data_IF_432131799423
#
_entry.id   IF_432131799423
#
_cell.length_a   1.000
_cell.length_b   1.000
_cell.length_c   1.000
_cell.angle_alpha   90.00
_cell.angle_beta   90.00
_cell.angle_gamma   90.00
#
_symmetry.space_group_name_H-M   'P 1'
#
loop_
_entity.id
_entity.type
_entity.pdbx_description
1 polymer ?
#
# COMPACT_ATOMS: atom_id res chain seq x y z
N UNK A 1 30.08 -6.61 -32.38
CA UNK A 1 28.62 -6.86 -33.17
C UNK A 1 27.55 -5.92 -32.29
N UNK A 2 26.83 -4.90 -33.14
CA UNK A 2 25.83 -4.07 -32.55
C UNK A 2 24.54 -4.48 -33.05
N UNK A 3 23.56 -4.30 -32.04
CA UNK A 3 22.05 -3.75 -32.29
C UNK A 3 21.16 -3.29 -31.28
N UNK A 4 19.98 -3.20 -31.77
CA UNK A 4 19.12 -2.43 -31.04
C UNK A 4 19.23 -2.55 -29.54
N UNK A 5 19.99 -3.58 -29.37
CA UNK A 5 19.54 -4.08 -27.55
C UNK A 5 20.63 -4.76 -26.94
N UNK A 6 21.66 -4.74 -27.76
CA UNK A 6 23.17 -5.44 -27.18
C UNK A 6 24.61 -5.01 -28.22
N UNK A 7 25.35 -5.42 -27.50
CA UNK A 7 27.11 -4.48 -27.60
C UNK A 7 27.36 -5.16 -27.25
N UNK A 8 28.81 -5.63 -28.17
CA UNK A 8 29.77 -6.83 -28.17
C UNK A 8 30.88 -6.26 -28.65
N UNK A 9 32.00 -5.74 -27.49
CA UNK A 9 33.34 -5.55 -27.42
C UNK A 9 34.04 -6.69 -28.13
N UNK A 10 35.41 -6.32 -28.35
CA UNK A 10 36.27 -7.23 -29.05
C UNK A 10 37.35 -7.97 -28.37
N UNK A 11 37.32 -7.50 -26.58
CA UNK A 11 37.82 -8.18 -25.41
C UNK A 11 36.33 -9.32 -25.36
N UNK A 12 34.90 -9.44 -25.72
CA UNK A 12 34.39 -10.43 -25.50
C UNK A 12 33.17 -10.19 -24.68
N UNK A 13 33.37 -8.64 -23.81
CA UNK A 13 32.68 -7.93 -23.05
C UNK A 13 31.41 -8.01 -23.81
N UNK A 14 30.15 -7.79 -22.78
CA UNK A 14 28.99 -7.72 -23.85
C UNK A 14 27.95 -6.84 -23.08
N UNK A 15 27.22 -5.82 -23.41
CA UNK A 15 26.17 -4.75 -22.42
C UNK A 15 25.33 -5.18 -23.44
N UNK A 16 24.12 -5.78 -22.58
CA UNK A 16 22.79 -5.99 -22.87
C UNK A 16 21.75 -4.49 -22.22
N UNK A 17 20.55 -4.39 -23.23
CA UNK A 17 19.90 -3.38 -22.28
C UNK A 17 18.77 -3.73 -22.85
N UNK A 18 17.59 -3.57 -21.65
CA UNK A 18 16.46 -4.03 -21.76
C UNK A 18 15.33 -3.56 -20.89
N UNK A 19 14.13 -3.11 -21.18
CA UNK A 19 13.14 -2.79 -20.34
C UNK A 19 13.07 -3.58 -19.14
N UNK A 20 13.03 -3.15 -18.16
CA UNK A 20 12.44 -3.54 -16.65
C UNK A 20 11.35 -4.82 -16.92
N UNK A 21 11.47 -5.89 -16.64
CA UNK A 21 10.70 -6.51 -16.81
C UNK A 21 10.63 -7.92 -15.77
N UNK A 22 9.50 -8.87 -15.80
CA UNK A 22 10.14 -10.25 -14.96
C UNK A 22 10.77 -11.06 -15.73
N UNK A 23 11.03 -10.59 -16.63
CA UNK A 23 11.82 -12.25 -17.73
C UNK A 23 13.17 -11.06 -18.14
N UNK A 24 13.48 -9.92 -18.12
CA UNK A 24 14.66 -9.04 -18.51
C UNK A 24 15.54 -9.76 -18.37
N UNK A 25 16.13 -10.17 -17.46
CA UNK A 25 17.39 -10.99 -17.23
C UNK A 25 17.49 -12.13 -16.77
N UNK A 26 16.80 -13.18 -17.09
CA UNK A 26 16.68 -14.70 -16.97
C UNK A 26 17.31 -15.61 -17.40
N UNK A 27 18.35 -16.36 -16.91
CA UNK A 27 18.89 -17.41 -17.51
C UNK A 27 20.36 -16.57 -18.37
N UNK A 28 20.40 -15.36 -18.15
CA UNK A 28 21.73 -14.64 -18.24
C UNK A 28 22.96 -14.71 -17.14
N UNK A 29 24.17 -14.49 -17.07
CA UNK A 29 24.81 -14.71 -16.12
C UNK A 29 25.60 -13.22 -16.33
N UNK A 30 25.93 -12.70 -15.46
CA UNK A 30 25.71 -11.12 -15.29
C UNK A 30 26.67 -10.43 -14.05
N UNK A 31 28.11 -9.81 -14.65
CA UNK A 31 28.60 -9.40 -13.60
C UNK A 31 28.73 -8.06 -12.98
N UNK A 32 27.68 -7.18 -13.69
CA UNK A 32 27.02 -5.95 -13.47
C UNK A 32 25.67 -6.13 -14.19
N UNK A 33 25.08 -5.73 -12.48
CA UNK A 33 23.12 -4.92 -13.53
C UNK A 33 22.94 -3.65 -13.20
N UNK A 34 22.55 -3.20 -13.98
CA UNK A 34 22.30 -1.61 -13.74
C UNK A 34 20.76 -1.27 -14.25
N UNK A 35 20.32 -0.40 -13.03
CA UNK A 35 18.91 -0.65 -13.16
C UNK A 35 18.82 1.22 -12.70
N UNK A 36 18.18 1.77 -14.03
CA UNK A 36 18.13 3.18 -14.11
C UNK A 36 16.62 3.46 -13.86
N UNK A 37 16.31 4.33 -13.18
CA UNK A 37 14.90 4.88 -13.34
C UNK A 37 14.37 4.35 -12.42
N UNK A 38 14.75 3.41 -11.39
CA UNK A 38 14.02 1.73 -10.67
C UNK A 38 12.89 2.20 -9.89
N UNK A 39 12.85 3.78 -9.18
CA UNK A 39 11.54 4.33 -7.96
C UNK A 39 10.43 4.57 -9.19
N UNK A 40 10.62 4.21 -10.84
CA UNK A 40 9.73 4.86 -11.45
C UNK A 40 8.62 3.13 -11.88
N UNK A 41 9.25 2.07 -11.45
CA UNK A 41 9.02 0.99 -11.86
C UNK A 41 7.62 0.71 -11.15
N UNK A 42 6.15 0.05 -11.75
CA UNK A 42 5.54 -0.30 -10.66
C UNK A 42 5.91 -1.69 -9.53
N UNK A 43 5.51 -1.47 -8.63
CA UNK A 43 5.47 -2.37 -7.04
C UNK A 43 5.81 -3.40 -7.50
N UNK A 44 4.45 -4.35 -8.56
CA UNK A 44 4.39 -5.58 -8.74
C UNK A 44 5.70 -6.09 -9.33
N UNK A 45 5.69 -5.12 -10.54
CA UNK A 45 7.07 -5.12 -11.89
C UNK A 45 8.40 -5.48 -10.77
N UNK A 46 8.57 -4.48 -9.82
CA UNK A 46 9.45 -4.25 -9.12
C UNK A 46 9.74 -6.19 -8.26
N UNK A 47 8.85 -6.28 -7.54
CA UNK A 47 8.97 -7.41 -6.59
C UNK A 47 9.28 -8.86 -7.82
N UNK A 48 8.40 -9.19 -8.49
CA UNK A 48 8.66 -10.02 -9.42
C UNK A 48 10.33 -10.05 -10.56
N UNK A 49 10.14 -8.75 -10.85
CA UNK A 49 11.71 -8.75 -11.42
C UNK A 49 12.94 -9.19 -10.12
N UNK A 50 12.58 -8.90 -9.07
CA UNK A 50 13.61 -9.02 -7.70
C UNK A 50 13.45 -10.94 -7.15
N UNK A 51 12.65 -11.13 -7.29
CA UNK A 51 12.26 -12.74 -7.75
C UNK A 51 12.75 -13.06 -8.36
N UNK A 52 12.73 -13.32 -9.50
CA UNK A 52 13.06 -13.53 -11.27
C UNK A 52 15.17 -13.13 -10.85
N UNK A 53 15.45 -12.25 -10.65
CA UNK A 53 16.80 -11.91 -10.87
C UNK A 53 17.81 -12.40 -9.66
N UNK A 54 17.16 -12.29 -8.88
CA UNK A 54 18.01 -12.49 -7.32
C UNK A 54 18.71 -14.25 -7.01
N UNK A 55 18.16 -15.32 -7.90
CA UNK A 55 19.03 -16.78 -8.00
C UNK A 55 20.15 -16.11 -9.08
N UNK A 56 20.11 -15.42 -10.05
CA UNK A 56 21.27 -14.81 -10.85
C UNK A 56 22.09 -14.04 -10.01
N UNK A 57 21.96 -13.15 -9.67
CA UNK A 57 22.86 -12.63 -9.19
C UNK A 57 23.67 -13.31 -7.43
N UNK A 58 22.51 -14.25 -6.68
CA UNK A 58 23.34 -14.85 -5.87
C UNK A 58 24.37 -16.21 -6.33
N UNK A 59 24.05 -16.51 -7.39
CA UNK A 59 24.98 -17.61 -8.08
C UNK A 59 26.02 -17.19 -8.24
N UNK A 60 26.38 -15.60 -8.27
CA UNK A 60 27.83 -15.07 -9.69
C UNK A 60 28.26 -14.46 -7.71
N UNK A 61 29.49 -14.52 -7.70
CA UNK A 61 30.52 -14.43 -6.72
C UNK A 61 30.95 -13.57 -6.48
N UNK A 62 30.47 -12.32 -7.45
CA UNK A 62 31.25 -10.87 -7.69
C UNK A 62 30.22 -10.22 -8.74
N UNK A 63 28.90 -10.59 -8.96
CA UNK A 63 27.94 -9.96 -9.30
C UNK A 63 27.43 -8.51 -8.52
N UNK A 64 27.72 -7.26 -9.39
CA UNK A 64 27.34 -5.77 -8.41
C UNK A 64 26.24 -5.76 -9.03
N UNK A 65 25.33 -5.08 -8.14
CA UNK A 65 23.85 -4.51 -8.42
C UNK A 65 23.78 -2.98 -8.21
N UNK A 66 23.50 -1.86 -9.45
CA UNK A 66 23.88 -0.45 -8.99
C UNK A 66 22.12 -0.21 -9.26
N UNK A 67 21.26 0.45 -8.70
CA UNK A 67 20.56 0.94 -8.41
C UNK A 67 20.62 2.68 -8.71
N UNK A 68 20.03 3.05 -9.15
CA UNK A 68 20.27 4.80 -9.27
C UNK A 68 18.05 5.31 -10.19
N UNK A 69 18.26 6.35 -9.04
CA UNK A 69 16.71 6.88 -9.37
C UNK A 69 16.52 8.37 -8.55
N UNK A 70 15.81 9.14 -8.89
CA UNK A 70 15.13 9.86 -7.96
C UNK A 70 13.96 9.18 -7.20
N UNK A 71 13.92 10.33 -6.35
CA UNK A 71 12.47 9.68 -5.18
C UNK A 71 11.20 9.65 -6.28
N UNK A 72 10.67 8.54 -5.50
CA UNK A 72 8.76 8.90 -5.96
C UNK A 72 8.02 7.86 -4.88
N UNK A 73 8.16 9.17 -4.26
CA UNK A 73 7.09 8.77 -2.96
C UNK A 73 7.83 7.32 -1.99
N UNK A 74 7.09 7.09 -1.33
CA UNK A 74 7.65 5.44 -0.73
C UNK A 74 6.85 4.32 -1.07
N UNK A 75 7.88 4.03 -2.33
CA UNK A 75 7.77 2.52 -2.70
C UNK A 75 8.56 1.56 -2.58
N UNK A 76 8.43 0.42 -3.64
CA UNK A 76 9.54 -0.43 -2.85
C UNK A 76 11.00 0.21 -2.95
N UNK A 77 11.82 1.42 -4.30
CA UNK A 77 13.00 1.96 -4.06
C UNK A 77 13.25 2.81 -2.40
N UNK A 78 11.84 3.47 -2.06
CA UNK A 78 12.60 4.01 -0.60
C UNK A 78 12.54 2.80 0.34
N UNK A 79 11.91 1.77 0.71
CA UNK A 79 12.10 0.43 1.88
C UNK A 79 13.45 0.47 1.08
N UNK A 80 13.90 -0.22 0.01
CA UNK A 80 15.22 -0.77 -0.20
C UNK A 80 16.39 0.44 0.58
N UNK A 81 15.47 1.74 0.17
CA UNK A 81 16.79 2.54 0.52
C UNK A 81 17.25 3.09 2.08
N UNK A 82 15.42 2.94 2.32
CA UNK A 82 15.53 2.74 3.82
C UNK A 82 16.14 1.28 4.71
N UNK A 83 15.48 0.68 4.68
CA UNK A 83 16.34 -0.56 4.83
C UNK A 83 17.84 -0.77 4.99
N UNK A 84 18.53 -0.30 3.43
CA UNK A 84 20.05 0.11 3.30
C UNK A 84 20.55 1.38 4.51
N UNK A 85 19.76 1.96 4.96
CA UNK A 85 20.15 2.95 6.04
C UNK A 85 20.19 2.71 7.52
N UNK A 86 19.25 1.56 7.19
CA UNK A 86 19.03 0.55 9.24
C UNK A 86 20.15 -0.99 9.41
N UNK A 87 20.88 -0.87 7.89
CA UNK A 87 21.75 -2.30 7.38
C UNK A 87 20.77 -3.51 7.70
N UNK A 88 19.49 -3.40 6.89
CA UNK A 88 18.83 -4.61 7.34
C UNK A 88 19.34 -5.32 5.74
N UNK A 89 19.79 -4.33 5.29
CA UNK A 89 20.24 -5.04 3.91
C UNK A 89 21.39 -4.85 3.34
N UNK A 90 22.24 -5.19 2.12
CA UNK A 90 23.70 -5.46 2.15
C UNK A 90 23.83 -3.96 0.74
N UNK A 91 22.62 -3.21 0.89
CA UNK A 91 22.79 -1.86 -0.38
C UNK A 91 23.63 -1.06 0.19
N UNK A 92 24.51 -0.22 -0.39
CA UNK A 92 24.96 1.14 0.29
C UNK A 92 24.72 2.18 -0.43
N UNK A 93 24.00 2.72 0.51
CA UNK A 93 23.08 4.54 -0.23
C UNK A 93 24.22 5.15 -0.39
N UNK A 94 23.75 5.96 -1.24
CA UNK A 94 24.67 7.01 -1.60
C UNK A 94 23.46 8.13 -1.99
N UNK A 95 23.58 9.41 -1.71
CA UNK A 95 22.47 10.41 -2.41
C UNK A 95 23.76 11.26 -3.18
N UNK A 96 23.11 11.89 -3.93
CA UNK A 96 24.02 12.96 -4.30
C UNK A 96 23.13 14.63 -4.12
N UNK A 97 23.17 15.56 -3.33
CA UNK A 97 22.33 16.43 -3.53
C UNK A 97 23.22 17.73 -4.52
N UNK A 98 21.87 18.77 -4.75
CA UNK A 98 22.08 19.19 -5.57
C UNK A 98 23.35 20.23 -5.60
N UNK A 99 24.11 20.90 -4.08
CA UNK A 99 24.75 21.35 -4.08
C UNK A 99 26.45 20.77 -4.36
N UNK A 100 25.98 19.53 -3.76
CA UNK A 100 27.67 18.54 -4.12
C UNK A 100 28.32 18.69 -5.78
N UNK A 101 27.19 19.23 -6.67
CA UNK A 101 27.36 19.33 -8.28
C UNK A 101 27.79 20.44 -8.50
N UNK A 102 29.37 20.65 -9.07
CA UNK A 102 30.24 21.27 -9.49
C UNK A 102 29.22 22.70 -10.59
N UNK A 103 28.87 24.01 -10.14
CA UNK A 103 28.27 24.84 -11.23
C UNK A 103 27.03 24.44 -10.59
N UNK A 104 26.20 24.30 -9.43
CA UNK A 104 25.22 24.83 -8.44
C UNK A 104 25.30 25.31 -7.61
N UNK A 105 24.33 26.55 -7.45
CA UNK A 105 24.46 27.71 -6.49
C UNK A 105 23.47 28.12 -6.38
N UNK A 106 23.19 29.39 -5.21
CA UNK A 106 22.10 29.42 -4.84
C UNK A 106 20.67 30.34 -6.22
N UNK A 107 21.45 30.90 -6.67
CA UNK A 107 21.05 31.53 -8.24
C UNK A 107 20.22 30.08 -9.15
N UNK A 108 21.32 29.24 -9.21
CA UNK A 108 20.68 28.09 -10.14
C UNK A 108 19.78 27.23 -9.34
N UNK A 109 19.66 27.27 -8.16
CA UNK A 109 18.39 26.88 -7.38
C UNK A 109 17.11 27.95 -7.42
N UNK A 110 17.34 29.19 -7.53
CA UNK A 110 15.91 29.87 -7.13
C UNK A 110 15.74 29.74 -8.90
N UNK A 111 16.48 30.10 -9.96
CA UNK A 111 15.68 30.00 -11.27
C UNK A 111 15.76 28.11 -11.78
N UNK A 112 15.96 27.08 -11.14
CA UNK A 112 15.42 25.85 -11.59
C UNK A 112 14.01 25.71 -10.84
N UNK A 113 13.58 26.47 -9.69
CA UNK A 113 12.59 26.27 -8.69
C UNK A 113 11.63 27.22 -9.66
N UNK A 114 11.70 28.26 -10.10
CA UNK A 114 10.90 29.01 -11.05
C UNK A 114 10.75 28.53 -12.29
N UNK A 115 11.46 28.18 -12.61
CA UNK A 115 11.28 27.15 -13.99
C UNK A 115 10.39 25.79 -14.18
N UNK A 116 10.25 25.55 -12.77
CA UNK A 116 9.78 24.22 -12.43
C UNK A 116 8.89 24.22 -11.18
N UNK A 117 9.14 24.02 -10.14
CA UNK A 117 7.87 23.79 -8.88
C UNK A 117 9.19 23.40 -7.60
N UNK A 118 8.95 24.08 -6.83
CA UNK A 118 9.50 23.94 -5.32
C UNK A 118 9.20 22.44 -5.08
N UNK A 119 8.69 21.96 -5.04
CA UNK A 119 7.98 20.48 -4.80
C UNK A 119 8.98 19.35 -6.20
N UNK A 120 9.38 20.11 -7.04
CA UNK A 120 10.19 19.06 -8.30
C UNK A 120 11.74 19.10 -7.96
N UNK A 121 11.97 20.42 -7.52
CA UNK A 121 13.45 20.56 -6.58
C UNK A 121 13.61 20.04 -6.06
N UNK A 122 12.93 19.73 -4.99
CA UNK A 122 13.54 18.99 -3.28
C UNK A 122 13.24 17.54 -3.95
N UNK A 123 12.31 17.04 -4.94
CA UNK A 123 12.33 15.42 -5.13
C UNK A 123 13.74 15.23 -6.24
N UNK A 124 13.35 15.89 -7.20
CA UNK A 124 15.17 15.49 -8.37
C UNK A 124 16.43 15.93 -8.03
N UNK A 125 16.29 16.97 -7.04
CA UNK A 125 17.69 18.05 -6.51
C UNK A 125 17.96 17.89 -5.35
N UNK A 126 17.27 17.95 -4.19
CA UNK A 126 17.19 17.52 -2.45
C UNK A 126 16.96 16.38 -2.17
N UNK A 127 16.88 15.50 -3.25
CA UNK A 127 16.22 13.25 -3.42
C UNK A 127 15.29 13.38 -2.09
N UNK A 128 14.14 13.88 -1.97
CA UNK A 128 13.76 14.08 -0.81
C UNK A 128 12.48 13.04 -1.28
N UNK A 129 12.20 12.09 -0.51
CA UNK A 129 11.13 11.15 -0.76
C UNK A 129 9.97 11.60 -0.37
N UNK A 130 9.07 12.23 -1.13
CA UNK A 130 8.12 13.11 -0.83
C UNK A 130 6.48 12.26 -1.46
N UNK A 131 5.90 12.02 -1.10
CA UNK A 131 4.41 11.59 -1.40
C UNK A 131 3.52 11.91 -2.85
N UNK A 132 3.13 11.76 -3.37
CA UNK A 132 2.32 12.38 -4.36
C UNK A 132 1.69 13.71 -4.05
N UNK A 133 1.37 14.62 -5.09
CA UNK A 133 0.86 15.98 -4.68
C UNK A 133 -0.70 15.85 -4.40
N UNK A 134 -1.37 16.75 -3.25
CA UNK A 134 -2.64 16.65 -3.31
C UNK A 134 -3.30 15.39 -2.38
N UNK A 135 -2.41 14.63 -1.63
CA UNK A 135 -2.94 13.63 -0.83
C UNK A 135 -3.81 13.37 0.01
N UNK A 136 -4.57 12.58 0.25
CA UNK A 136 -5.86 12.68 1.36
C UNK A 136 -5.32 13.24 2.79
N UNK A 137 -3.90 12.68 3.09
CA UNK A 137 -3.05 13.12 4.75
C UNK A 137 -2.09 14.21 3.97
N UNK A 138 -1.98 14.93 5.01
CA UNK A 138 -0.72 15.92 4.81
C UNK A 138 0.11 15.14 4.51
N UNK A 139 1.12 15.89 3.58
CA UNK A 139 2.84 15.53 3.48
C UNK A 139 3.71 15.42 4.30
N UNK A 140 3.30 16.62 5.68
CA UNK A 140 4.24 16.57 6.89
C UNK A 140 4.01 15.24 7.68
N UNK A 141 2.69 14.80 7.75
CA UNK A 141 2.14 13.94 8.56
C UNK A 141 2.52 12.44 8.09
N UNK A 142 2.18 12.49 6.58
CA UNK A 142 2.88 10.86 5.90
C UNK A 142 4.39 10.95 6.34
N UNK A 143 5.17 11.69 6.04
CA UNK A 143 6.77 11.67 6.63
C UNK A 143 7.00 11.48 7.78
N UNK A 144 6.11 11.65 8.73
CA UNK A 144 6.39 11.17 9.91
C UNK A 144 5.85 9.96 10.64
N UNK A 145 5.32 9.06 10.18
CA UNK A 145 4.89 7.91 9.80
C UNK A 145 5.85 6.88 9.74
N UNK A 146 5.63 6.36 10.79
CA UNK A 146 7.06 5.08 10.48
C UNK A 146 6.58 4.10 10.41
N UNK A 147 7.47 2.64 9.94
CA UNK A 147 6.86 1.73 9.61
C UNK A 147 7.80 0.82 10.88
N UNK A 148 6.87 -0.29 10.83
CA UNK A 148 7.45 -1.46 11.93
C UNK A 148 7.94 -3.11 10.90
N UNK A 149 8.52 -3.60 11.33
CA UNK A 149 8.42 -5.27 10.87
C UNK A 149 7.21 -5.90 11.61
N UNK A 150 6.57 -6.69 10.73
CA UNK A 150 5.65 -7.40 11.62
C UNK A 150 6.33 -8.54 12.25
N UNK A 151 5.42 -9.07 13.44
CA UNK A 151 6.04 -10.04 14.64
C UNK A 151 5.65 -11.70 13.46
N UNK A 152 4.20 -11.52 13.06
CA UNK A 152 4.50 -12.46 12.03
C UNK A 152 4.22 -12.15 10.69
N UNK A 153 4.61 -13.07 9.45
CA UNK A 153 4.17 -12.69 7.96
C UNK A 153 4.11 -14.09 7.22
N UNK A 154 2.70 -13.46 6.74
CA UNK A 154 2.51 -15.11 6.32
C UNK A 154 1.17 -14.78 5.07
N UNK A 155 1.81 -15.75 3.86
CA UNK A 155 0.94 -15.53 2.84
C UNK A 155 -0.39 -14.28 2.60
N UNK A 156 0.62 -13.08 2.42
CA UNK A 156 -0.36 -11.72 2.65
C UNK A 156 -1.03 -11.26 3.86
N UNK A 157 -0.49 -12.21 4.96
CA UNK A 157 -1.26 -11.45 6.38
C UNK A 157 -0.07 -10.67 7.00
N UNK A 158 -0.04 -9.88 7.36
CA UNK A 158 1.03 -9.38 8.58
C UNK A 158 0.33 -9.25 9.99
N UNK A 159 0.94 -9.51 10.89
CA UNK A 159 0.44 -9.46 12.47
C UNK A 159 1.28 -8.60 12.87
N UNK A 160 0.84 -7.08 13.50
CA UNK A 160 2.22 -6.56 14.70
C UNK A 160 1.47 -6.85 16.40
N UNK A 161 0.63 -7.29 16.46
CA UNK A 161 -0.11 -7.29 17.82
C UNK A 161 -0.74 -8.79 18.25
N UNK A 162 -0.39 -9.47 18.71
CA UNK A 162 -1.30 -10.60 19.38
C UNK A 162 -2.52 -10.14 19.40
N UNK A 163 -3.49 -10.98 19.98
CA UNK A 163 -4.53 -10.65 20.37
C UNK A 163 -4.54 -10.74 21.72
N UNK A 164 -5.33 -9.74 22.33
CA UNK A 164 -5.62 -9.07 23.57
C UNK A 164 -6.69 -9.42 24.13
N UNK A 165 -6.66 -10.73 25.23
CA UNK A 165 -8.30 -10.99 25.73
C UNK A 165 -9.02 -9.77 26.55
N UNK A 166 -9.97 -10.01 26.48
CA UNK A 166 -11.06 -9.04 26.43
C UNK A 166 -10.87 -6.84 25.97
N UNK A 167 -9.92 -7.47 25.03
CA UNK A 167 -9.90 -6.67 23.60
C UNK A 167 -11.41 -6.58 22.64
N UNK A 168 -11.97 -5.49 22.15
CA UNK A 168 -12.46 -5.41 21.02
C UNK A 168 -12.19 -5.08 19.64
N UNK A 169 -12.33 -6.08 18.83
CA UNK A 169 -11.55 -5.69 17.34
C UNK A 169 -12.54 -5.52 16.11
N UNK A 170 -12.31 -4.63 15.14
CA UNK A 170 -12.75 -4.65 13.88
C UNK A 170 -12.16 -4.76 12.84
N UNK A 171 -12.57 -5.18 12.08
CA UNK A 171 -12.10 -6.22 10.56
C UNK A 171 -12.77 -5.57 9.42
N UNK A 172 -12.05 -4.67 8.91
CA UNK A 172 -12.59 -3.77 7.37
C UNK A 172 -12.10 -4.84 5.90
N UNK A 173 -13.31 -4.78 5.23
CA UNK A 173 -12.67 -5.57 4.29
C UNK A 173 -12.62 -5.05 2.97
N UNK A 174 -12.23 -5.14 1.97
CA UNK A 174 -12.31 -4.63 0.42
C UNK A 174 -12.06 -5.78 -0.19
N UNK A 175 -12.83 -6.17 -1.27
CA UNK A 175 -12.95 -7.28 -2.09
C UNK A 175 -12.85 -7.10 -3.80
N UNK A 176 -11.54 -7.52 -4.02
CA UNK A 176 -11.24 -7.97 -5.54
C UNK A 176 -11.20 -9.10 -6.14
N UNK A 177 -11.43 -9.25 -7.66
CA UNK A 177 -11.62 -10.74 -8.25
C UNK A 177 -10.48 -11.65 -8.34
N UNK A 178 -9.22 -11.02 -7.49
CA UNK A 178 -8.53 -12.70 -7.20
C UNK A 178 -7.57 -12.25 -9.02
N UNK A 179 -7.71 -11.78 -9.71
CA UNK A 179 -7.33 -11.86 -11.47
C UNK A 179 -5.38 -11.14 -11.69
N UNK A 180 -5.17 -10.87 -10.52
CA UNK A 180 -3.76 -10.48 -10.23
C UNK A 180 -3.24 -8.82 -10.15
N UNK A 181 -4.64 -7.47 -10.09
CA UNK A 181 -4.86 -6.28 -10.40
C UNK A 181 -4.67 -5.57 -9.25
N UNK A 182 -5.90 -5.91 -8.67
CA UNK A 182 -6.37 -5.34 -7.42
C UNK A 182 -6.27 -6.53 -6.14
N UNK A 183 -6.00 -5.88 -4.83
CA UNK A 183 -5.80 -6.49 -3.90
C UNK A 183 -7.17 -6.95 -3.20
N UNK A 184 -7.64 -8.38 -3.04
CA UNK A 184 -8.23 -8.32 -1.68
C UNK A 184 -7.88 -8.31 -0.52
N UNK A 185 -8.30 -6.98 0.43
CA UNK A 185 -7.32 -6.94 1.49
C UNK A 185 -8.21 -6.90 2.53
N UNK A 186 -7.68 -6.73 4.24
CA UNK A 186 -8.26 -6.19 5.21
C UNK A 186 -7.10 -5.79 6.15
N UNK A 187 -7.92 -4.70 6.84
CA UNK A 187 -7.26 -4.63 8.40
C UNK A 187 -7.98 -5.20 9.50
N UNK A 188 -7.43 -4.65 10.55
CA UNK A 188 -7.38 -5.44 11.90
C UNK A 188 -7.18 -4.62 12.67
N UNK A 189 -8.20 -4.21 13.81
CA UNK A 189 -8.12 -2.73 13.90
C UNK A 189 -8.56 -2.89 15.56
N UNK A 190 -7.68 -3.09 16.63
CA UNK A 190 -7.91 -2.93 17.85
C UNK A 190 -8.69 -1.51 18.13
N UNK A 191 -10.40 -1.84 18.63
CA UNK A 191 -10.96 -0.08 19.00
C UNK A 191 -11.04 -0.42 20.71
N UNK A 192 -10.34 -0.92 21.27
CA UNK A 192 -10.70 -1.17 22.80
C UNK A 192 -11.14 0.37 23.66
N UNK A 193 -9.95 0.77 22.89
CA UNK A 193 -9.46 2.52 23.48
C UNK A 193 -8.78 3.55 22.15
N UNK A 194 -8.88 4.42 22.78
CA UNK A 194 -8.47 5.82 21.79
C UNK A 194 -7.00 5.81 22.29
N UNK A 195 -5.77 6.04 21.07
CA UNK A 195 -5.67 5.60 19.94
C UNK A 195 -5.98 4.81 19.41
N UNK A 196 -6.99 4.45 18.37
CA UNK A 196 -7.53 2.51 18.04
C UNK A 196 -6.11 2.68 17.08
N UNK A 197 -5.89 0.87 17.15
CA UNK A 197 -4.48 0.97 16.30
C UNK A 197 -4.92 -0.05 15.19
N UNK A 198 -4.19 0.20 14.25
CA UNK A 198 -3.98 -0.88 13.12
C UNK A 198 -3.00 -2.03 13.69
N UNK A 199 -3.67 -3.59 14.03
CA UNK A 199 -2.38 -4.46 14.17
C UNK A 199 -2.50 -5.95 13.41
N UNK A 200 -3.07 -5.72 12.51
CA UNK A 200 -2.74 -6.63 11.81
C UNK A 200 -3.49 -5.95 9.99
N UNK A 201 -2.98 -6.49 9.47
CA UNK A 201 -3.29 -6.36 7.39
C UNK A 201 -3.31 -7.49 6.70
N UNK A 202 -4.51 -8.04 6.17
CA UNK A 202 -4.01 -8.76 4.52
C UNK A 202 -4.27 -8.54 3.38
N UNK A 203 -3.46 -8.77 2.41
CA UNK A 203 -3.15 -8.55 0.95
C UNK A 203 -2.70 -9.40 0.56
N UNK A 204 -3.87 -9.66 -1.09
CA UNK A 204 -3.36 -11.01 -1.80
C UNK A 204 -4.29 -10.29 -3.38
N UNK A 205 -3.83 -10.61 -4.18
CA UNK A 205 -3.97 -9.93 -5.36
C UNK A 205 -4.51 -11.68 -5.82
N UNK A 206 -3.87 -12.33 -5.82
CA UNK A 206 -4.80 -14.02 -6.49
C UNK A 206 -5.11 -14.48 -5.28
N UNK A 207 -6.03 -14.22 -4.42
CA UNK A 207 -6.75 -15.34 -4.11
C UNK A 207 -8.34 -14.70 -4.09
N UNK A 208 -8.74 -16.23 -4.62
CA UNK A 208 -10.25 -16.21 -4.76
C UNK A 208 -11.27 -15.87 -4.13
N UNK A 209 -11.97 -14.72 -4.72
CA UNK A 209 -13.29 -14.63 -3.43
C UNK A 209 -13.95 -15.90 -2.89
N UNK A 210 -13.68 -16.99 -3.13
CA UNK A 210 -14.36 -18.35 -2.62
C UNK A 210 -14.18 -18.05 -1.18
N UNK A 211 -12.05 -18.52 -1.59
CA UNK A 211 -11.52 -18.40 -0.32
C UNK A 211 -11.56 -18.03 1.32
N UNK A 212 -11.58 -16.18 0.21
CA UNK A 212 -10.86 -15.15 1.31
C UNK A 212 -12.16 -15.16 2.20
N UNK A 213 -13.20 -15.83 2.70
CA UNK A 213 -14.39 -15.95 3.10
C UNK A 213 -13.72 -16.80 4.85
N UNK A 214 -13.14 -17.37 4.19
CA UNK A 214 -12.44 -18.40 5.43
C UNK A 214 -11.45 -17.93 6.53
N UNK A 215 -10.45 -17.02 5.37
CA UNK A 215 -9.60 -16.39 6.11
C UNK A 215 -9.84 -15.45 6.77
N UNK A 216 -11.01 -14.33 6.35
CA UNK A 216 -11.48 -13.68 7.22
C UNK A 216 -12.21 -13.65 8.21
N UNK A 217 -13.01 -14.90 8.28
CA UNK A 217 -13.59 -15.90 9.72
C UNK A 217 -12.60 -16.04 10.50
N UNK A 218 -11.49 -16.70 10.20
CA UNK A 218 -10.83 -17.24 11.17
C UNK A 218 -9.83 -16.30 11.95
N UNK A 219 -9.39 -15.22 11.44
CA UNK A 219 -9.05 -13.86 11.85
C UNK A 219 -10.03 -13.68 13.08
N UNK A 220 -10.69 -13.30 12.42
CA UNK A 220 -12.32 -12.55 13.63
C UNK A 220 -12.47 -13.43 14.36
N UNK A 221 -12.24 -14.78 14.46
CA UNK A 221 -12.45 -15.60 15.27
C UNK A 221 -11.30 -15.64 16.53
N UNK A 222 -9.70 -16.04 16.00
CA UNK A 222 -8.79 -15.73 16.50
C UNK A 222 -8.46 -13.86 17.64
N UNK A 223 -9.74 -12.97 17.24
CA UNK A 223 -8.84 -11.96 17.53
C UNK A 223 -10.57 -11.44 18.50
N UNK A 224 -10.89 -12.36 19.01
CA UNK A 224 -11.96 -12.17 20.11
C UNK A 224 -13.37 -12.56 19.54
N UNK A 225 -13.52 -13.12 18.37
CA UNK A 225 -14.80 -12.75 17.57
C UNK A 225 -15.20 -11.22 17.28
N UNK A 226 -13.90 -10.66 16.28
CA UNK A 226 -13.82 -9.27 16.15
C UNK A 226 -15.21 -8.91 15.32
N UNK A 227 -15.38 -8.14 15.00
CA UNK A 227 -16.61 -7.32 14.16
C UNK A 227 -16.20 -7.40 12.52
N UNK A 228 -16.95 -7.54 11.70
CA UNK A 228 -16.63 -7.64 10.51
C UNK A 228 -17.03 -6.95 9.91
N UNK A 229 -16.73 -5.96 8.95
CA UNK A 229 -17.39 -5.01 7.99
C UNK A 229 -16.98 -5.30 6.64
N UNK A 230 -17.72 -5.79 5.64
CA UNK A 230 -17.17 -5.83 4.28
C UNK A 230 -17.36 -5.12 3.34
N UNK A 231 -17.05 -3.91 2.32
CA UNK A 231 -17.47 -3.83 1.54
C UNK A 231 -18.28 -4.78 0.07
N UNK A 232 -19.71 -4.13 -0.16
CA UNK A 232 -20.33 -4.97 -0.62
C UNK A 232 -20.85 -4.51 -1.95
N UNK A 233 -19.71 -3.90 -2.70
CA UNK A 233 -20.05 -3.89 -4.36
C UNK A 233 -19.40 -4.90 -4.77
N UNK A 234 -20.06 -5.13 -5.99
CA UNK A 234 -19.26 -5.95 -7.23
C UNK A 234 -19.55 -7.35 -6.63
N UNK A 235 -18.11 -7.80 -6.33
CA UNK A 235 -18.17 -9.18 -5.50
C UNK A 235 -17.94 -9.63 -4.07
N UNK A 236 -17.98 -8.41 -3.80
CA UNK A 236 -17.98 -8.14 -1.81
C UNK A 236 -19.54 -8.79 -1.20
N UNK A 237 -20.41 -8.32 -2.04
CA UNK A 237 -21.78 -8.89 -1.61
C UNK A 237 -21.88 -10.93 -1.45
N UNK A 238 -20.80 -11.34 -2.60
CA UNK A 238 -20.53 -12.94 -2.66
C UNK A 238 -19.95 -12.91 -1.20
N UNK A 239 -18.79 -12.45 -1.11
CA UNK A 239 -17.78 -12.56 0.34
C UNK A 239 -18.67 -12.48 1.36
N UNK A 240 -19.81 -11.34 1.70
CA UNK A 240 -20.31 -11.37 2.86
C UNK A 240 -21.26 -12.32 3.05
N UNK A 241 -22.23 -12.60 1.69
CA UNK A 241 -22.85 -13.47 2.02
C UNK A 241 -22.50 -14.74 2.60
N UNK A 242 -21.45 -15.23 1.90
CA UNK A 242 -20.42 -16.75 2.54
C UNK A 242 -20.33 -16.17 3.66
N UNK A 243 -19.58 -15.69 4.27
CA UNK A 243 -19.27 -15.26 5.75
C UNK A 243 -20.51 -15.45 6.60
N UNK A 244 -21.93 -14.84 5.94
CA UNK A 244 -23.28 -14.79 7.03
C UNK A 244 -23.94 -16.23 7.13
N UNK A 245 -23.91 -16.68 5.45
CA UNK A 245 -24.82 -17.96 5.19
C UNK A 245 -24.14 -19.57 5.80
N UNK A 246 -23.15 -19.32 5.05
CA UNK A 246 -22.02 -20.33 4.89
C UNK A 246 -21.28 -20.85 6.22
N UNK A 247 -20.72 -19.72 6.37
CA UNK A 247 -19.71 -19.85 7.67
C UNK A 247 -20.53 -19.47 8.94
N UNK A 248 -21.65 -18.75 9.07
CA UNK A 248 -22.61 -18.95 10.12
C UNK A 248 -21.45 -17.83 11.07
N UNK A 249 -20.89 -16.51 10.52
CA UNK A 249 -20.88 -15.65 11.92
C UNK A 249 -21.21 -14.49 12.11
N UNK A 250 -21.86 -14.98 13.58
CA UNK A 250 -22.66 -13.64 13.74
C UNK A 250 -21.92 -12.38 14.05
N UNK A 251 -21.24 -11.94 14.27
CA UNK A 251 -20.59 -10.84 14.44
C UNK A 251 -20.38 -9.69 12.66
N UNK A 252 -20.63 -10.11 11.91
CA UNK A 252 -20.61 -9.32 10.60
C UNK A 252 -21.79 -8.12 10.62
N UNK A 253 -21.28 -6.92 10.71
CA UNK A 253 -21.88 -5.62 10.76
C UNK A 253 -22.77 -5.14 9.33
N UNK A 254 -24.30 -5.17 9.42
CA UNK A 254 -24.89 -4.79 8.65
C UNK A 254 -25.49 -3.54 8.59
N UNK A 255 -25.20 -3.00 7.20
CA UNK A 255 -26.13 -1.72 7.22
C UNK A 255 -27.35 -1.99 6.03
N UNK A 256 -28.40 -0.34 6.58
CA UNK A 256 -29.66 -0.21 6.27
C UNK A 256 -29.52 1.47 5.26
N UNK A 257 -30.08 1.61 4.37
CA UNK A 257 -30.78 2.98 4.29
C UNK A 257 -31.92 3.48 5.04
N UNK A 258 -31.37 4.83 5.50
CA UNK A 258 -32.23 5.68 6.74
C UNK A 258 -32.46 6.93 5.92
N UNK A 259 -33.63 6.85 4.85
CA UNK A 259 -33.73 8.22 4.01
C UNK A 259 -32.76 8.80 3.81
N UNK A 260 -32.69 10.37 4.18
CA UNK A 260 -31.41 11.30 3.98
C UNK A 260 -30.35 11.10 4.81
N UNK A 261 -30.49 10.22 5.58
CA UNK A 261 -28.81 9.74 6.50
C UNK A 261 -27.91 8.74 5.20
N UNK A 262 -28.75 7.98 4.61
CA UNK A 262 -27.90 7.31 3.35
C UNK A 262 -27.54 6.07 4.57
N UNK A 263 -26.50 5.50 4.15
CA UNK A 263 -26.29 4.16 5.06
C UNK A 263 -25.97 4.41 6.24
N UNK A 264 -26.53 3.46 7.02
CA UNK A 264 -25.87 3.89 8.79
C UNK A 264 -26.02 2.08 8.88
N UNK A 265 -25.04 1.75 10.02
CA UNK A 265 -24.75 0.57 10.99
C UNK A 265 -26.08 -0.07 11.51
N UNK A 266 -26.54 -1.04 12.02
CA UNK A 266 -27.42 -1.20 12.61
C UNK A 266 -27.77 -2.51 12.90
N UNK A 267 -28.41 -3.04 14.05
CA UNK A 267 -28.73 -4.48 14.49
C UNK A 267 -29.82 -5.02 13.63
N UNK A 268 -29.71 -6.12 12.67
CA UNK A 268 -31.11 -7.19 12.89
C UNK A 268 -31.75 -6.58 11.61
N UNK A 269 -32.25 -7.74 10.91
CA UNK A 269 -33.06 -7.66 9.72
C UNK A 269 -34.25 -6.95 9.97
N UNK A 270 -34.37 -5.82 10.49
CA UNK A 270 -35.58 -4.87 10.91
C UNK A 270 -35.58 -3.20 9.73
N UNK A 271 -35.50 -4.22 8.47
CA UNK A 271 -36.23 -2.79 7.21
C UNK A 271 -35.65 -3.59 6.14
N UNK A 272 -36.68 -3.06 5.05
CA UNK A 272 -36.79 -3.45 4.03
C UNK A 272 -35.74 -3.42 2.87
N UNK A 273 -34.51 -2.66 3.34
CA UNK A 273 -33.41 -2.63 2.47
C UNK A 273 -31.78 -2.89 3.65
N UNK A 274 -31.66 -4.09 4.02
CA UNK A 274 -30.63 -4.43 4.71
C UNK A 274 -29.68 -5.37 4.08
N UNK A 275 -28.12 -4.56 4.24
CA UNK A 275 -27.21 -5.72 3.75
C UNK A 275 -26.18 -5.61 4.35
N UNK A 276 -25.79 -7.20 3.60
CA UNK A 276 -24.46 -8.01 4.78
C UNK A 276 -23.41 -7.21 4.93
N UNK A 277 -23.22 -5.87 4.96
CA UNK A 277 -22.34 -4.74 4.95
C UNK A 277 -22.06 -3.45 4.41
N UNK A 278 -21.03 -2.91 4.05
CA UNK A 278 -21.71 -0.97 3.58
C UNK A 278 -21.50 -1.37 2.13
N UNK A 279 -22.18 -0.55 1.04
CA UNK A 279 -22.07 -0.31 -0.47
C UNK A 279 -21.29 1.23 -0.31
N UNK A 280 -19.99 0.89 -0.99
CA UNK A 280 -19.44 2.07 -1.18
C UNK A 280 -20.29 3.24 -2.26
N UNK A 281 -20.57 4.22 -1.73
CA UNK A 281 -21.10 4.95 -2.82
C UNK A 281 -20.05 6.60 -2.30
N UNK A 282 -20.35 6.99 -3.11
CA UNK A 282 -19.92 8.44 -3.08
C UNK A 282 -19.64 9.38 -1.80
N UNK A 283 -20.97 9.07 -1.38
CA UNK A 283 -21.41 9.96 0.06
C UNK A 283 -20.47 8.50 1.36
N UNK A 284 -20.31 7.71 1.12
CA UNK A 284 -19.59 6.64 2.25
C UNK A 284 -18.41 6.87 1.90
N UNK A 285 -17.75 7.14 0.76
CA UNK A 285 -16.62 7.07 0.61
C UNK A 285 -15.79 8.91 1.11
N UNK A 286 -16.82 9.83 0.42
CA UNK A 286 -16.34 11.05 1.20
C UNK A 286 -16.57 11.23 2.83
N UNK A 287 -17.36 10.79 3.36
CA UNK A 287 -16.93 10.57 5.04
C UNK A 287 -16.12 10.06 5.48
N UNK A 288 -15.85 8.95 4.97
CA UNK A 288 -14.90 8.22 5.07
C UNK A 288 -13.50 8.52 5.34
N UNK A 289 -13.20 9.04 4.09
CA UNK A 289 -12.08 10.03 3.61
C UNK A 289 -11.64 11.12 4.67
N UNK A 290 -12.80 12.04 4.39
CA UNK A 290 -13.08 12.99 5.36
C UNK A 290 -12.65 12.68 6.89
N UNK A 291 -12.74 11.82 7.52
CA UNK A 291 -12.86 11.52 9.22
C UNK A 291 -11.55 10.61 9.26
N UNK A 292 -11.14 9.79 8.31
CA UNK A 292 -9.93 9.33 8.14
C UNK A 292 -8.83 10.24 7.90
N UNK A 293 -8.69 11.63 7.39
CA UNK A 293 -8.12 12.68 7.92
C UNK A 293 -8.03 12.97 8.47
N UNK A 294 -8.83 13.27 9.64
CA UNK A 294 -8.93 13.78 10.83
C UNK A 294 -8.49 12.25 12.07
N UNK A 295 -8.82 11.49 11.84
CA UNK A 295 -8.05 10.68 12.90
C UNK A 295 -6.46 10.17 12.41
N UNK A 296 -6.30 10.33 11.22
CA UNK A 296 -4.68 9.87 11.41
C UNK A 296 -3.70 11.37 11.76
N UNK A 297 -4.73 12.58 11.44
CA UNK A 297 -3.92 13.85 11.72
C UNK A 297 -3.97 14.52 12.88
N UNK A 298 -5.49 13.99 13.79
CA UNK A 298 -5.54 13.74 15.00
C UNK A 298 -4.30 12.73 16.17
N UNK A 299 -3.71 11.85 15.55
CA UNK A 299 -3.23 10.67 16.13
C UNK A 299 -4.48 9.61 16.27
N UNK A 300 -5.51 10.01 16.54
CA UNK A 300 -6.44 8.81 16.82
C UNK A 300 -6.59 7.26 16.16
N UNK A 301 -6.11 7.18 15.01
CA UNK A 301 -6.00 5.89 14.80
C UNK A 301 -3.88 5.74 14.30
N UNK A 302 -3.58 4.92 14.87
CA UNK A 302 -2.02 4.85 14.85
C UNK A 302 -2.03 3.15 13.95
N UNK A 303 -1.04 3.87 12.79
CA UNK A 303 -0.65 1.65 12.44
C UNK A 303 0.94 2.06 11.92
N UNK A 304 1.67 1.14 11.72
CA UNK A 304 2.60 0.92 11.89
C UNK A 304 3.20 0.09 10.43
N UNK A 305 2.34 0.03 9.41
CA UNK A 305 2.68 -1.32 8.55
C UNK A 305 2.46 0.25 7.35
N UNK A 306 3.71 -1.02 6.65
CA UNK A 306 4.50 -0.21 5.30
C UNK A 306 3.59 -0.11 3.95
N UNK A 307 2.68 -0.83 3.69
CA UNK A 307 1.90 -1.17 2.61
C UNK A 307 0.63 -0.30 3.08
N UNK A 308 0.24 -0.13 4.06
CA UNK A 308 -0.76 0.97 4.64
C UNK A 308 -0.41 2.40 4.00
N UNK A 309 0.82 2.89 4.56
CA UNK A 309 1.69 3.69 4.75
C UNK A 309 2.00 4.41 2.86
N UNK A 310 2.31 2.94 2.15
CA UNK A 310 2.68 3.36 0.76
C UNK A 310 1.44 3.82 -0.01
N UNK A 311 0.29 2.55 0.39
CA UNK A 311 -0.94 3.57 -0.43
C UNK A 311 -1.57 4.80 -0.15
N UNK A 312 -1.10 5.31 1.36
CA UNK A 312 -1.73 6.21 1.69
C UNK A 312 -0.79 7.54 0.97
N UNK A 313 0.53 7.33 0.57
CA UNK A 313 1.15 8.29 -0.14
C UNK A 313 1.17 8.54 -1.56
N UNK A 314 0.31 7.51 -1.83
CA UNK A 314 -0.47 7.78 -3.52
C UNK A 314 -1.59 7.67 -3.43
N UNK A 315 -2.97 7.97 -2.66
CA UNK A 315 -4.10 7.87 -2.54
C UNK A 315 -4.24 9.63 -2.42
N UNK A 316 -4.42 10.07 -3.90
CA UNK A 316 -4.29 11.58 -4.30
C UNK A 316 -6.15 11.96 -4.56
N UNK A 317 -6.62 13.37 -4.26
CA UNK A 317 -7.45 13.49 -4.74
C UNK A 317 -7.62 13.90 -6.54
N UNK A 318 -8.73 13.04 -6.66
CA UNK A 318 -9.30 13.01 -8.09
C UNK A 318 -10.38 13.01 -8.26
N UNK A 319 -10.78 13.88 -9.12
CA UNK A 319 -12.31 14.23 -9.82
C UNK A 319 -13.31 13.94 -8.75
N UNK A 320 -13.09 14.99 -7.54
CA UNK A 320 -13.64 14.76 -6.39
C UNK A 320 -13.96 13.80 -5.27
N UNK A 321 -12.87 12.59 -5.83
CA UNK A 321 -12.94 11.49 -4.83
C UNK A 321 -11.42 11.59 -4.67
N UNK A 322 -11.02 10.36 -3.87
CA UNK A 322 -9.49 10.41 -3.60
C UNK A 322 -9.49 9.07 -4.59
N UNK A 323 -8.32 8.86 -4.98
CA UNK A 323 -8.15 7.05 -5.23
C UNK A 323 -6.59 7.47 -5.55
N UNK A 324 -6.15 5.97 -5.62
CA UNK A 324 -5.14 5.48 -6.01
C UNK A 324 -4.14 6.14 -7.14
N UNK A 325 -2.63 6.91 -7.26
CA UNK A 325 -2.72 7.39 -8.46
C UNK A 325 -1.95 6.41 -9.23
N UNK A 326 -2.05 6.05 -10.85
CA UNK A 326 -1.93 5.54 -11.87
C UNK A 326 -0.01 4.66 -11.66
N UNK A 327 -1.09 3.47 -11.75
CA UNK A 327 -0.43 2.30 -11.12
C UNK A 327 0.50 1.75 -10.14
N UNK A 328 -0.38 2.43 -8.86
CA UNK A 328 -0.35 2.25 -7.18
C UNK A 328 -1.64 1.57 -7.33
N UNK A 329 -2.32 0.80 -5.52
CA UNK A 329 -3.72 0.29 -5.67
C UNK A 329 -3.77 1.20 -4.22
N UNK A 330 -5.14 1.41 -4.26
CA UNK A 330 -5.55 1.50 -2.66
C UNK A 330 -6.57 0.76 -1.78
N UNK A 331 -6.43 -0.15 -1.86
CA UNK A 331 -6.72 -1.78 -1.61
C UNK A 331 -7.06 -1.68 0.16
N UNK A 332 -6.08 -0.91 0.99
CA UNK A 332 -5.74 -1.31 1.74
C UNK A 332 -5.99 0.71 2.81
N UNK A 333 -5.95 1.61 1.89
CA UNK A 333 -6.49 2.58 2.12
C UNK A 333 -7.79 2.72 2.01
N UNK A 334 -8.65 1.97 1.15
CA UNK A 334 -10.49 1.69 1.34
C UNK A 334 -10.74 0.74 2.28
N UNK A 335 -9.76 0.07 3.19
CA UNK A 335 -10.08 -0.76 4.33
C UNK A 335 -9.86 0.40 5.86
N UNK A 336 -8.84 1.56 5.47
CA UNK A 336 -9.00 2.49 6.75
C UNK A 336 -10.23 3.36 5.90
N UNK A 337 -10.78 3.63 4.87
CA UNK A 337 -11.75 4.56 4.38
C UNK A 337 -13.16 4.19 5.11
N UNK A 338 -13.16 2.85 4.58
CA UNK A 338 -14.25 1.70 5.36
C UNK A 338 -14.57 1.68 7.05
N UNK A 339 -13.47 1.94 7.60
CA UNK A 339 -13.62 1.78 9.18
C UNK A 339 -13.68 3.22 9.67
N UNK A 340 -13.34 4.26 8.46
CA UNK A 340 -13.34 5.76 9.39
C UNK A 340 -14.95 6.00 9.26
N UNK A 341 -15.47 5.72 8.24
CA UNK A 341 -16.72 5.66 7.63
C UNK A 341 -17.44 5.17 9.13
N UNK A 342 -17.35 3.86 9.64
CA UNK A 342 -17.75 3.12 10.64
C UNK A 342 -17.73 3.85 11.35
N UNK A 343 -16.47 4.02 12.31
CA UNK A 343 -16.71 5.18 13.84
C UNK A 343 -17.04 6.42 13.39
N UNK A 344 -17.37 6.86 12.19
CA UNK A 344 -18.66 8.22 11.89
C UNK A 344 -19.90 7.47 13.01
N UNK A 345 -20.37 6.42 12.74
CA UNK A 345 -21.39 6.22 13.21
C UNK A 345 -22.00 5.81 14.52
N UNK A 346 -23.45 6.30 14.78
CA UNK A 346 -23.97 6.51 16.06
C UNK A 346 -23.71 4.91 16.31
N UNK A 347 -23.76 3.88 15.90
CA UNK A 347 -23.64 2.46 16.75
C UNK A 347 -22.44 2.53 17.17
N UNK A 348 -21.20 2.71 16.67
CA UNK A 348 -19.90 2.44 17.49
C UNK A 348 -19.08 4.09 18.25
#
# INVERSE_FOLDING_TARGET
VWNKGSLELENGSKILAASTSASAVRGGSYNVIFLDEFAFIPNHIADQFFASVYPTISSGQKTKVIIVSTPRGMNHFYRMWHDAERGKNEYIPTDVHWSEVPGRDAVWKEQTIANTSEQQFRVEFECEFLGSVDTLISSSKLRALVYDDPLQSNGGLDIYCEPIKDHDYVITVDVARGVGFDYSAFTIVDVTSFPHRVIGKYRNNEIKPMLFPSIIVDIAKAYNNGFILCEVNDIGDQVASIIHFDLEYDNLLMCSMRGRAGQIVGQGFSGKKTQLGVKMSKTVKKIGCSNLKTLVEDEKLIFNDYDIISELTTFIHKSNSFEAEEGCNDDLAMCLVIYAWLVAQDYF
#
